data_IF_400660430014
#
_entry.id   IF_400660430014
#
_cell.length_a   1.000
_cell.length_b   1.000
_cell.length_c   1.000
_cell.angle_alpha   90.00
_cell.angle_beta   90.00
_cell.angle_gamma   90.00
#
_symmetry.space_group_name_H-M   'P 1'
#
loop_
_entity.id
_entity.type
_entity.pdbx_description
1 polymer ?
#
# COMPACT_ATOMS: atom_id res chain seq x y z
N UNK A 1 -6.17 36.28 -23.30
CA UNK A 1 -5.50 35.33 -22.05
C UNK A 1 -6.55 35.03 -21.46
N UNK A 2 -7.38 33.67 -21.45
CA UNK A 2 -7.96 32.90 -20.80
C UNK A 2 -7.67 32.29 -19.25
N UNK A 3 -8.45 32.88 -18.22
CA UNK A 3 -8.08 32.51 -17.02
C UNK A 3 -8.68 31.01 -16.73
N UNK A 4 -6.94 30.50 -16.46
CA UNK A 4 -7.28 28.55 -17.05
C UNK A 4 -7.60 27.85 -15.70
N UNK A 5 -8.13 28.30 -14.80
CA UNK A 5 -8.60 27.72 -13.59
C UNK A 5 -9.49 28.53 -13.06
N UNK A 6 -10.92 28.06 -12.73
CA UNK A 6 -11.89 28.75 -11.92
C UNK A 6 -12.07 29.00 -10.50
N UNK A 7 -12.91 29.68 -10.07
CA UNK A 7 -12.74 29.89 -8.50
C UNK A 7 -12.31 28.95 -7.75
N UNK A 8 -13.05 27.68 -8.08
CA UNK A 8 -13.03 26.35 -7.42
C UNK A 8 -11.66 25.64 -7.52
N UNK A 9 -11.09 25.94 -8.44
CA UNK A 9 -9.64 25.59 -8.30
C UNK A 9 -9.29 26.21 -7.60
N UNK A 10 -8.91 27.66 -7.24
CA UNK A 10 -8.25 28.29 -6.45
C UNK A 10 -8.32 27.18 -4.89
N UNK A 11 -9.52 27.02 -4.43
CA UNK A 11 -10.08 26.55 -2.82
C UNK A 11 -9.26 25.10 -3.05
N UNK A 12 -9.00 24.51 -4.20
CA UNK A 12 -8.19 23.18 -3.83
C UNK A 12 -6.87 23.57 -3.90
N UNK A 13 -6.06 24.17 -4.59
CA UNK A 13 -4.83 24.23 -4.36
C UNK A 13 -4.57 25.03 -2.52
N UNK A 14 -5.23 25.62 -2.27
CA UNK A 14 -5.21 26.09 -0.70
C UNK A 14 -5.31 25.11 0.21
N UNK A 15 -6.25 24.46 -0.10
CA UNK A 15 -6.42 22.91 0.72
C UNK A 15 -5.39 21.92 0.96
N UNK A 16 -4.95 21.90 0.12
CA UNK A 16 -3.57 21.01 -0.54
C UNK A 16 -2.28 21.35 0.49
N UNK A 17 -2.40 22.87 0.14
CA UNK A 17 -1.42 23.64 0.80
C UNK A 17 -1.38 23.41 2.24
N UNK A 18 -2.24 23.79 3.05
CA UNK A 18 -2.80 24.00 4.14
C UNK A 18 -2.82 22.51 5.30
N UNK A 19 -3.15 21.12 4.12
CA UNK A 19 -3.02 19.66 4.55
C UNK A 19 -2.12 19.42 4.87
N UNK A 20 -0.92 19.52 4.16
CA UNK A 20 0.85 19.57 3.76
C UNK A 20 0.99 20.31 5.33
N UNK A 21 0.67 22.06 5.28
CA UNK A 21 1.82 22.01 6.45
C UNK A 21 0.88 22.11 7.84
N UNK A 22 -0.50 21.36 8.29
CA UNK A 22 -1.15 21.13 9.23
C UNK A 22 -0.41 19.59 9.62
N UNK A 23 0.07 18.75 8.79
CA UNK A 23 0.63 17.05 8.53
C UNK A 23 1.62 17.55 9.38
N UNK A 24 2.73 18.79 8.90
CA UNK A 24 3.67 18.54 9.44
C UNK A 24 3.67 18.92 11.08
N UNK A 25 3.20 19.97 11.16
CA UNK A 25 2.88 20.20 12.26
C UNK A 25 2.49 19.47 13.81
N UNK A 26 1.68 17.84 12.88
CA UNK A 26 1.49 17.29 13.34
C UNK A 26 2.38 15.72 13.96
N UNK A 27 3.92 16.19 12.99
CA UNK A 27 4.72 15.29 13.20
C UNK A 27 4.44 13.89 12.39
N UNK A 28 3.53 14.40 10.90
CA UNK A 28 3.44 13.59 10.37
C UNK A 28 4.73 13.36 9.02
N UNK A 29 4.99 11.95 8.94
CA UNK A 29 6.06 11.65 7.60
C UNK A 29 6.18 12.01 6.58
N UNK A 30 6.77 12.05 5.92
CA UNK A 30 6.41 12.73 4.01
C UNK A 30 5.81 11.20 3.66
N UNK A 31 5.87 10.25 3.83
CA UNK A 31 4.90 9.39 3.19
C UNK A 31 3.23 9.89 3.73
N UNK A 32 3.09 10.07 4.67
CA UNK A 32 1.66 10.15 4.95
C UNK A 32 1.38 11.30 4.30
N UNK A 33 2.03 12.59 4.31
CA UNK A 33 1.78 13.94 3.53
C UNK A 33 1.87 13.64 2.17
N UNK A 34 2.47 12.82 1.70
CA UNK A 34 2.34 12.13 0.09
C UNK A 34 0.96 11.71 -0.06
N UNK A 35 0.64 10.30 0.80
CA UNK A 35 -0.50 9.75 0.44
C UNK A 35 -1.85 10.93 0.65
N UNK A 36 -1.72 12.27 1.99
CA UNK A 36 -3.46 12.72 2.19
C UNK A 36 -3.31 13.89 1.03
N UNK A 37 -1.85 14.41 0.39
CA UNK A 37 -2.01 14.97 -0.74
C UNK A 37 -2.90 13.96 -2.24
N UNK A 38 -2.56 12.85 -2.15
CA UNK A 38 -3.43 12.12 -3.23
C UNK A 38 -4.05 11.86 -3.39
N UNK A 39 -5.02 11.50 -2.46
CA UNK A 39 -6.29 11.86 -1.78
C UNK A 39 -6.88 12.84 -1.76
N UNK A 40 -6.73 13.79 -1.31
CA UNK A 40 -7.15 15.21 -2.43
C UNK A 40 -7.19 15.36 -3.27
N UNK A 41 -6.16 15.22 -4.09
CA UNK A 41 -6.22 15.45 -5.15
C UNK A 41 -7.19 14.67 -5.89
N UNK A 42 -7.91 13.63 -5.43
CA UNK A 42 -8.49 12.99 -6.28
C UNK A 42 -10.07 13.29 -5.98
N UNK A 43 -10.20 14.27 -5.05
CA UNK A 43 -11.66 14.81 -4.71
C UNK A 43 -12.79 13.56 -3.97
N UNK A 44 -11.69 13.07 -3.11
CA UNK A 44 -12.53 11.62 -2.05
C UNK A 44 -12.62 12.78 -0.57
N UNK A 45 -12.46 13.52 -0.50
CA UNK A 45 -12.98 14.38 0.78
C UNK A 45 -14.15 15.10 0.40
N UNK A 46 -15.53 14.96 1.15
CA UNK A 46 -16.97 15.50 0.81
C UNK A 46 -16.72 17.24 1.26
N UNK A 47 -17.51 18.13 0.53
CA UNK A 47 -17.27 19.38 0.77
C UNK A 47 -17.50 20.17 2.40
N UNK A 48 -16.48 20.59 2.96
CA UNK A 48 -17.06 20.61 4.44
C UNK A 48 -16.16 19.55 5.39
N UNK A 49 -15.17 19.06 4.61
CA UNK A 49 -14.77 17.67 6.04
C UNK A 49 -13.02 18.58 5.86
N UNK A 50 -12.59 18.87 7.04
CA UNK A 50 -11.26 19.01 7.34
C UNK A 50 -10.81 18.13 7.00
N UNK A 51 -9.91 17.96 5.84
CA UNK A 51 -8.96 16.93 5.49
C UNK A 51 -7.90 16.33 6.01
N UNK A 52 -7.98 17.12 7.20
CA UNK A 52 -7.34 15.64 8.78
C UNK A 52 -8.43 15.02 9.60
N UNK A 53 -10.02 15.76 9.54
CA UNK A 53 -11.01 14.87 9.88
C UNK A 53 -11.05 13.61 8.90
N UNK A 54 -10.35 13.59 7.82
CA UNK A 54 -10.10 11.92 6.59
C UNK A 54 -9.17 11.14 7.40
N UNK A 55 -8.50 11.74 8.34
CA UNK A 55 -7.83 10.70 9.02
C UNK A 55 -8.63 10.21 10.16
N UNK A 56 -9.98 10.22 10.87
CA UNK A 56 -10.60 9.87 11.77
C UNK A 56 -11.45 8.34 11.13
N UNK A 57 -11.71 8.32 9.96
CA UNK A 57 -12.30 7.06 9.49
C UNK A 57 -11.05 6.11 9.49
N UNK A 58 -10.53 6.26 9.40
CA UNK A 58 -8.96 5.34 9.42
C UNK A 58 -8.09 4.76 10.68
N UNK A 59 -8.49 5.39 11.77
CA UNK A 59 -8.23 5.57 13.30
C UNK A 59 -8.54 4.34 14.03
N UNK A 60 -9.94 3.97 13.60
CA UNK A 60 -10.32 3.00 13.54
C UNK A 60 -9.57 1.60 13.25
N UNK A 61 -8.53 1.63 12.65
CA UNK A 61 -7.60 0.30 11.77
C UNK A 61 -6.38 0.72 12.45
N UNK A 62 -5.92 1.86 13.64
CA UNK A 62 -4.73 2.09 14.04
C UNK A 62 -5.03 1.13 15.68
N UNK A 63 -4.11 0.92 16.10
CA UNK A 63 -4.02 0.28 17.22
C UNK A 63 -3.55 1.77 18.26
N UNK A 64 -3.41 1.53 19.59
CA UNK A 64 -3.01 2.65 20.74
C UNK A 64 -1.92 3.55 20.51
N UNK A 65 -0.97 2.49 20.03
CA UNK A 65 0.27 3.58 19.82
C UNK A 65 0.47 4.04 18.10
N UNK A 66 -0.75 4.23 17.65
CA UNK A 66 -0.29 4.81 16.70
C UNK A 66 -0.55 3.43 14.96
N UNK A 67 0.17 2.70 15.48
CA UNK A 67 0.31 1.78 14.33
C UNK A 67 -0.93 1.22 13.69
N UNK A 68 -0.63 0.58 12.68
CA UNK A 68 -1.89 0.07 11.54
C UNK A 68 -2.06 -1.82 12.59
N UNK A 69 -3.44 -1.89 13.16
CA UNK A 69 -3.81 -2.96 13.74
C UNK A 69 -3.52 -3.80 12.58
N UNK A 70 -2.91 -4.38 12.10
CA UNK A 70 -2.65 -5.92 10.87
C UNK A 70 -2.98 -7.18 11.70
N UNK A 71 -4.09 -7.50 11.04
CA UNK A 71 -4.83 -8.66 10.93
C UNK A 71 -3.32 -10.00 11.56
N UNK A 72 -4.21 -10.80 12.23
CA UNK A 72 -3.30 -12.29 12.53
C UNK A 72 -2.57 -12.82 11.71
N UNK A 73 -1.92 -13.72 11.83
CA UNK A 73 -1.28 -14.58 11.15
C UNK A 73 -0.40 -14.27 9.95
N UNK A 74 -0.13 -12.75 9.92
CA UNK A 74 0.83 -12.37 8.57
C UNK A 74 -0.04 -12.14 7.97
N UNK A 75 -1.81 -11.42 8.27
CA UNK A 75 -2.25 -11.26 7.26
C UNK A 75 -2.77 -12.11 6.39
N UNK A 76 -2.85 -13.48 6.95
CA UNK A 76 -3.85 -14.37 6.25
C UNK A 76 -4.74 -15.64 7.06
N UNK A 77 -5.90 -15.78 6.08
CA UNK A 77 -6.91 -16.73 6.77
C UNK A 77 -6.01 -17.92 7.67
N UNK A 78 -6.85 -18.20 8.73
CA UNK A 78 -6.27 -18.85 9.24
C UNK A 78 -6.37 -20.63 8.83
N UNK A 79 -5.60 -21.54 8.67
CA UNK A 79 -5.59 -22.65 7.76
C UNK A 79 -5.21 -22.35 6.27
N UNK A 80 -5.35 -21.67 5.86
CA UNK A 80 -4.86 -21.14 4.73
C UNK A 80 -3.47 -21.54 3.91
N UNK A 81 -2.62 -21.42 5.00
CA UNK A 81 -0.78 -21.07 5.18
C UNK A 81 -0.36 -22.11 4.83
N UNK A 82 0.48 -22.49 3.63
CA UNK A 82 1.12 -23.39 3.52
C UNK A 82 2.62 -23.24 2.93
N UNK A 83 3.55 -23.93 3.29
CA UNK A 83 5.07 -24.12 2.53
C UNK A 83 4.87 -24.26 1.16
N UNK A 84 5.83 -23.29 0.25
CA UNK A 84 5.65 -23.78 -1.27
C UNK A 84 7.15 -23.11 -1.75
N UNK A 85 7.36 -23.71 -3.15
CA UNK A 85 7.99 -22.88 -3.85
C UNK A 85 7.71 -22.27 -4.78
N UNK A 86 7.80 -21.23 -4.94
CA UNK A 86 7.72 -19.97 -6.42
C UNK A 86 8.31 -20.49 -7.69
N UNK A 87 7.53 -21.09 -8.29
CA UNK A 87 8.63 -21.75 -9.55
C UNK A 87 9.53 -20.30 -10.70
N UNK A 88 10.29 -20.39 -11.08
CA UNK A 88 11.38 -19.90 -11.78
C UNK A 88 10.03 -19.72 -13.02
N UNK A 89 10.63 -18.08 -13.50
CA UNK A 89 9.31 -17.44 -14.40
C UNK A 89 8.05 -17.08 -13.60
N UNK A 90 7.45 -16.78 -12.31
CA UNK A 90 6.63 -16.48 -12.20
C UNK A 90 6.97 -14.99 -12.17
N UNK A 91 5.38 -14.40 -12.22
CA UNK A 91 5.74 -12.71 -11.81
C UNK A 91 4.85 -12.22 -10.68
N UNK A 92 5.77 -11.60 -10.59
CA UNK A 92 5.37 -10.93 -8.60
C UNK A 92 4.99 -9.66 -9.20
N UNK A 93 4.22 -9.41 -7.72
CA UNK A 93 4.10 -7.57 -7.47
C UNK A 93 3.98 -7.14 -6.35
N UNK A 94 4.76 -6.17 -5.70
CA UNK A 94 4.58 -5.34 -4.50
C UNK A 94 3.88 -3.64 -4.42
N UNK A 95 3.32 -3.76 -3.55
CA UNK A 95 2.93 -2.16 -3.44
C UNK A 95 4.05 -2.03 -2.29
N UNK A 96 4.92 -0.77 -1.89
CA UNK A 96 5.44 -0.34 -1.09
C UNK A 96 6.86 -0.88 -1.26
N UNK A 97 7.93 -0.71 0.06
CA UNK A 97 9.45 -0.87 0.11
C UNK A 97 10.05 -2.38 -0.17
N UNK A 98 11.08 -2.50 -0.66
CA UNK A 98 11.91 -3.46 -0.92
C UNK A 98 12.74 -4.13 0.59
N UNK A 99 12.42 -3.37 1.53
CA UNK A 99 12.36 -3.87 2.94
C UNK A 99 11.46 -4.84 3.37
N UNK A 100 10.46 -5.58 2.77
CA UNK A 100 9.16 -6.02 2.55
C UNK A 100 9.87 -7.59 2.91
N UNK A 101 8.97 -8.52 2.74
CA UNK A 101 8.67 -9.82 2.87
C UNK A 101 7.61 -10.19 2.10
N UNK A 102 6.51 -9.63 1.64
CA UNK A 102 5.31 -10.12 1.39
C UNK A 102 4.95 -9.09 -0.42
N UNK A 103 4.54 -10.65 -0.86
CA UNK A 103 3.87 -10.31 -2.58
C UNK A 103 3.64 -11.20 -3.22
N UNK A 104 2.45 -10.70 -3.80
CA UNK A 104 1.32 -11.53 -4.63
C UNK A 104 1.87 -11.97 -5.96
N UNK A 105 1.42 -12.93 -7.01
CA UNK A 105 1.56 -13.02 -8.25
C UNK A 105 0.70 -11.86 -8.45
N UNK A 106 1.54 -11.76 -9.99
CA UNK A 106 1.00 -10.13 -10.66
C UNK A 106 -0.70 -10.54 -11.43
N UNK A 107 -1.21 -9.21 -10.53
CA UNK A 107 -2.43 -9.58 -11.32
C UNK A 107 -3.92 -9.58 -10.41
N UNK A 108 -3.02 -10.18 -8.53
CA UNK A 108 -3.94 -9.84 -7.99
C UNK A 108 -4.72 -8.54 -7.80
N UNK A 109 -5.95 -8.31 -7.68
CA UNK A 109 -6.79 -7.05 -7.56
C UNK A 109 -6.41 -6.46 -6.33
N UNK A 110 -6.31 -5.00 -6.34
CA UNK A 110 -5.78 -4.00 -4.87
C UNK A 110 -6.77 -4.13 -4.11
N UNK A 111 -7.68 -4.53 -4.19
CA UNK A 111 -9.08 -4.56 -2.96
C UNK A 111 -9.02 -6.14 -2.54
N UNK A 112 -7.71 -7.05 -3.36
CA UNK A 112 -8.22 -8.49 -2.70
C UNK A 112 -6.81 -8.50 -1.90
N UNK A 113 -5.92 -7.36 -1.66
CA UNK A 113 -4.54 -7.70 -1.10
C UNK A 113 -4.93 -6.76 0.28
N UNK A 114 -5.90 -6.30 1.07
CA UNK A 114 -5.81 -5.55 2.09
C UNK A 114 -5.10 -5.05 2.64
N UNK A 115 -4.21 -3.67 1.76
CA UNK A 115 -3.32 -3.25 2.19
C UNK A 115 -4.03 -2.29 3.07
N UNK A 116 -2.99 -1.49 4.03
CA UNK A 116 -3.32 -0.79 4.76
C UNK A 116 -3.71 0.76 3.61
N UNK A 117 -4.70 1.81 4.06
CA UNK A 117 -4.62 2.87 3.70
C UNK A 117 -3.60 3.73 4.00
N UNK A 118 -3.23 4.23 2.08
CA UNK A 118 -2.45 4.97 2.02
C UNK A 118 -1.40 3.92 0.81
N UNK A 119 -1.63 2.60 1.15
CA UNK A 119 -0.39 1.93 0.17
C UNK A 119 0.00 1.80 -1.21
N UNK A 120 -1.55 2.68 -1.78
CA UNK A 120 -1.92 2.91 -3.09
C UNK A 120 -1.09 4.30 -3.99
N UNK A 121 -0.75 4.79 -2.87
CA UNK A 121 0.34 6.01 -3.29
C UNK A 121 1.94 5.31 -4.22
N UNK A 122 2.08 4.04 -3.05
CA UNK A 122 3.31 3.01 -4.05
C UNK A 122 2.85 2.86 -5.14
N UNK A 123 3.28 2.65 -6.30
CA UNK A 123 2.95 2.18 -7.60
C UNK A 123 3.73 1.10 -7.16
N UNK A 124 2.67 -0.33 -7.66
CA UNK A 124 3.42 -1.92 -7.79
C UNK A 124 4.56 -1.46 -8.21
N UNK A 125 5.24 -2.61 -7.87
CA UNK A 125 6.93 -3.02 -8.54
C UNK A 125 6.41 -4.07 -8.91
N UNK A 126 6.78 -4.72 -9.98
CA UNK A 126 6.66 -6.04 -10.63
C UNK A 126 8.18 -6.72 -10.44
N UNK A 127 8.48 -8.13 -10.40
CA UNK A 127 9.46 -8.85 -10.19
C UNK A 127 9.26 -10.07 -11.19
N UNK A 128 10.38 -10.55 -11.51
CA UNK A 128 10.58 -11.86 -12.50
C UNK A 128 11.46 -12.60 -10.94
N UNK A 129 11.28 -14.31 -11.26
CA UNK A 129 11.64 -15.07 -10.30
C UNK A 129 12.60 -15.40 -11.08
N UNK A 130 13.68 -15.85 -10.66
CA UNK A 130 15.14 -16.20 -11.70
C UNK A 130 15.12 -17.18 -11.20
N UNK A 131 15.38 -17.56 -10.09
CA UNK A 131 15.46 -18.72 -9.43
C UNK A 131 14.62 -19.43 -8.35
N UNK A 132 13.93 -20.86 -8.36
CA UNK A 132 12.66 -21.19 -7.36
C UNK A 132 13.04 -20.80 -5.77
N UNK A 133 11.88 -19.76 -5.46
CA UNK A 133 12.47 -19.10 -3.86
C UNK A 133 11.08 -20.06 -3.18
N UNK A 134 11.77 -20.26 -2.04
CA UNK A 134 11.17 -21.26 -0.65
C UNK A 134 9.65 -20.06 -0.33
N UNK A 135 8.94 -20.16 0.05
CA UNK A 135 7.73 -19.19 0.72
C UNK A 135 6.43 -19.77 1.31
N UNK A 136 5.89 -19.13 2.83
CA UNK A 136 4.92 -19.38 2.66
C UNK A 136 3.85 -18.84 2.05
N UNK A 137 2.80 -19.72 1.04
CA UNK A 137 1.68 -19.53 0.30
C UNK A 137 0.38 -18.80 1.45
N UNK A 138 -0.45 -18.20 1.80
CA UNK A 138 -1.57 -17.97 2.22
C UNK A 138 -2.53 -17.32 1.48
N UNK A 139 -3.89 -17.26 2.12
CA UNK A 139 -4.83 -16.70 1.14
C UNK A 139 -4.99 -15.20 2.14
N UNK A 140 -5.40 -14.35 1.13
CA UNK A 140 -5.12 -12.70 1.99
C UNK A 140 -6.21 -12.63 3.04
N UNK A 141 -6.27 -12.50 4.05
CA UNK A 141 -7.41 -12.14 5.18
C UNK A 141 -7.86 -10.50 4.89
N UNK A 142 -9.41 -10.63 5.24
CA UNK A 142 -10.05 -9.34 5.01
C UNK A 142 -9.51 -7.99 6.03
N UNK A 143 -9.06 -7.08 5.46
CA UNK A 143 -8.36 -5.97 6.22
C UNK A 143 -8.99 -4.59 5.84
N UNK A 144 -8.83 -3.16 7.29
CA UNK A 144 -8.83 -2.39 6.63
C UNK A 144 -10.01 -1.85 5.84
N UNK A 145 -11.34 -2.50 5.42
CA UNK A 145 -12.22 -2.36 4.97
C UNK A 145 -12.31 -2.77 3.65
N UNK A 146 -11.22 -3.49 3.02
CA UNK A 146 -11.09 -4.82 2.11
C UNK A 146 -11.24 -6.05 2.00
N UNK A 147 -11.85 -6.73 1.21
CA UNK A 147 -12.02 -8.21 1.17
C UNK A 147 -11.28 -8.64 1.56
N UNK A 148 -10.14 -8.64 1.01
CA UNK A 148 -9.02 -10.08 0.63
C UNK A 148 -9.00 -10.68 -0.22
N UNK A 149 -8.69 -11.97 0.08
CA UNK A 149 -9.12 -13.23 -0.49
C UNK A 149 -8.00 -13.32 -1.86
N UNK A 150 -7.20 -12.40 -1.83
CA UNK A 150 -5.90 -12.66 -3.19
C UNK A 150 -5.06 -13.79 -2.45
N UNK A 151 -3.75 -13.96 -3.25
CA UNK A 151 -2.63 -14.90 -2.49
C UNK A 151 -1.70 -13.73 -2.24
N UNK A 152 -1.31 -14.01 -1.29
CA UNK A 152 -0.11 -13.72 -1.31
C UNK A 152 1.34 -14.84 -0.46
N UNK A 153 2.79 -14.39 -0.73
CA UNK A 153 3.52 -14.96 -0.52
C UNK A 153 4.02 -14.09 0.64
N UNK A 154 4.16 -15.02 1.67
CA UNK A 154 5.55 -14.37 2.58
C UNK A 154 6.65 -14.93 2.17
N UNK A 155 7.24 -14.28 2.09
CA UNK A 155 9.12 -14.47 1.44
C UNK A 155 10.28 -14.75 3.06
N UNK A 156 11.17 -16.02 2.93
CA UNK A 156 12.44 -15.95 4.11
C UNK A 156 13.20 -14.98 4.08
N UNK A 157 13.16 -13.65 2.93
CA UNK A 157 14.32 -12.59 2.81
C UNK A 157 13.52 -11.59 2.51
N UNK A 158 14.54 -10.53 2.55
CA UNK A 158 13.76 -9.14 1.36
C UNK A 158 13.60 -9.12 0.09
N UNK A 159 12.72 -8.26 -0.47
CA UNK A 159 13.13 -8.29 -1.99
C UNK A 159 14.44 -7.20 -2.20
N UNK A 160 14.82 -6.61 -1.38
CA UNK A 160 16.39 -5.99 -1.32
C UNK A 160 17.33 -7.44 -1.89
N UNK A 161 17.40 -7.83 -0.61
CA UNK A 161 18.18 -9.44 -0.57
C UNK A 161 17.73 -10.13 -1.70
N UNK A 162 16.84 -10.23 -2.07
CA UNK A 162 16.50 -11.19 -3.32
C UNK A 162 16.77 -10.84 -4.49
N UNK A 163 16.78 -9.73 -4.68
CA UNK A 163 17.63 -8.99 -6.02
C UNK A 163 18.79 -9.02 -6.07
N UNK A 164 19.74 -8.96 -5.08
CA UNK A 164 21.09 -8.94 -4.65
C UNK A 164 21.89 -10.00 -5.02
N UNK A 165 21.10 -11.42 -4.28
CA UNK A 165 21.67 -12.61 -4.51
C UNK A 165 20.39 -13.33 -5.85
N UNK A 166 20.40 -12.82 -6.90
CA UNK A 166 19.59 -12.90 -8.00
C UNK A 166 18.88 -13.99 -8.00
N UNK A 167 17.91 -13.62 -7.12
CA UNK A 167 16.60 -14.85 -7.01
C UNK A 167 15.53 -13.89 -7.50
N UNK A 168 15.11 -12.86 -7.89
CA UNK A 168 14.81 -11.96 -8.23
C UNK A 168 14.85 -10.86 -8.75
N UNK A 169 14.30 -10.30 -10.23
CA UNK A 169 14.57 -9.09 -10.92
C UNK A 169 13.74 -8.08 -11.10
N UNK A 170 13.81 -6.76 -11.43
CA UNK A 170 12.97 -6.22 -11.28
C UNK A 170 12.42 -5.96 -12.97
N UNK A 171 10.80 -5.97 -13.09
CA UNK A 171 10.48 -6.13 -14.72
C UNK A 171 10.28 -4.68 -14.95
N UNK A 172 10.79 -4.17 -16.08
CA UNK A 172 10.37 -2.72 -16.67
C UNK A 172 9.30 -3.03 -17.08
N UNK A 173 8.55 -1.32 -17.11
CA UNK A 173 7.06 -1.33 -17.53
C UNK A 173 6.96 -0.88 -19.01
#
# INVERSE_FOLDING_TARGET
MGRLFGSEGAKHFEGAGSLAQKMVQSGATPEEINAALTHYLKGQVPDGQDPATGWSQYGKYRNEKGDWNWPPNNGAISGSVSQTTIPKGTILDRFGSEKGYFVSPSGVPYSERSLAPGTAAYPPVKYEVIKPIPAEKGTIAPAFGEPGGGVQYKLNDTIEELIKNKYIKKVEQ
#
